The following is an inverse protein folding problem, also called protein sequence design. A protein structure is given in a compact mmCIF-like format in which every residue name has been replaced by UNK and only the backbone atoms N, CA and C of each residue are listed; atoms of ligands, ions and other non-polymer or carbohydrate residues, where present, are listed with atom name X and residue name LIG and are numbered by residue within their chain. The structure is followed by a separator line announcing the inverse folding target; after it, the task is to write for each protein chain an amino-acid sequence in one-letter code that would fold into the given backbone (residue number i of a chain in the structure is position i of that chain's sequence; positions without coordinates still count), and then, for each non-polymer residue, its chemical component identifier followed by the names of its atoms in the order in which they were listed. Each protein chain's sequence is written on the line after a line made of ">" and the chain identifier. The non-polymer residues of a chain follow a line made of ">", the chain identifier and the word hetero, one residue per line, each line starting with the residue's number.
data_IF_295895356540
#
_entry.id   IF_295895356540
#
_cell.length_a   1.000
_cell.length_b   1.000
_cell.length_c   1.000
_cell.angle_alpha   90.00
_cell.angle_beta   90.00
_cell.angle_gamma   90.00
#
_symmetry.space_group_name_H-M   'P 1'
#
loop_
_entity.id
_entity.type
_entity.pdbx_description
1 polymer ?
#
# COMPACT_ATOMS: atom_id res chain seq x y z
N UNK A 1 -9.72 39.30 -8.96
CA UNK A 1 -8.34 39.17 -8.78
C UNK A 1 -8.44 37.89 -9.61
N UNK A 2 -8.02 37.48 -11.02
CA UNK A 2 -7.87 36.22 -11.70
C UNK A 2 -6.97 35.21 -10.44
N UNK A 3 -6.26 35.71 -9.93
CA UNK A 3 -5.42 34.61 -9.15
C UNK A 3 -6.28 34.34 -7.91
N UNK A 4 -6.81 34.84 -7.46
CA UNK A 4 -8.28 34.57 -6.68
C UNK A 4 -9.00 33.42 -7.03
N UNK A 5 -9.61 33.76 -8.41
CA UNK A 5 -10.57 32.68 -9.11
C UNK A 5 -9.57 31.44 -8.95
N UNK A 6 -8.48 31.51 -9.94
CA UNK A 6 -7.84 30.13 -10.06
C UNK A 6 -7.53 29.47 -8.64
N UNK A 7 -7.17 29.92 -7.65
CA UNK A 7 -6.88 29.44 -6.15
C UNK A 7 -8.24 28.67 -5.59
N UNK A 8 -9.21 29.63 -5.80
CA UNK A 8 -10.44 28.63 -5.70
C UNK A 8 -10.67 27.26 -6.39
N UNK A 9 -10.60 27.44 -7.59
CA UNK A 9 -10.79 26.59 -8.63
C UNK A 9 -9.64 25.04 -8.27
N UNK A 10 -8.50 25.69 -8.19
CA UNK A 10 -7.76 24.51 -7.65
C UNK A 10 -8.39 23.61 -5.94
N UNK A 11 -8.69 24.71 -5.51
CA UNK A 11 -9.56 23.95 -4.08
C UNK A 11 -10.48 23.19 -4.10
N UNK A 12 -11.53 23.92 -5.18
CA UNK A 12 -12.77 22.77 -5.91
C UNK A 12 -12.48 21.10 -6.42
N UNK A 13 -11.25 21.41 -7.38
CA UNK A 13 -10.98 20.41 -8.00
C UNK A 13 -10.40 19.17 -7.11
N UNK A 14 -9.52 19.25 -6.08
CA UNK A 14 -8.34 19.23 -5.32
C UNK A 14 -9.33 18.48 -4.06
N UNK A 15 -10.70 19.32 -3.78
CA UNK A 15 -11.22 18.90 -2.59
C UNK A 15 -11.82 17.14 -2.11
N UNK A 16 -12.21 15.93 -3.29
CA UNK A 16 -12.71 14.96 -3.23
C UNK A 16 -10.77 14.48 -2.56
N UNK A 17 -9.71 14.70 -2.81
CA UNK A 17 -8.29 14.23 -2.65
C UNK A 17 -8.15 15.10 -1.32
N UNK A 18 -8.21 15.87 -0.84
CA UNK A 18 -8.28 16.55 0.72
C UNK A 18 -8.80 15.63 1.20
N UNK A 19 -10.09 15.75 0.79
CA UNK A 19 -11.06 14.90 1.72
C UNK A 19 -10.47 13.56 2.51
N UNK A 20 -10.29 12.53 1.41
CA UNK A 20 -9.59 11.42 1.48
C UNK A 20 -8.12 11.42 2.53
N UNK A 21 -7.69 12.40 2.26
CA UNK A 21 -6.05 12.80 2.85
C UNK A 21 -6.80 12.95 4.30
N UNK A 22 -7.73 13.95 4.69
CA UNK A 22 -7.62 14.78 5.80
C UNK A 22 -8.59 13.05 6.97
N UNK A 23 -9.34 12.64 5.95
CA UNK A 23 -10.24 11.15 6.53
C UNK A 23 -8.86 9.67 6.82
N UNK A 24 -7.69 9.61 6.36
CA UNK A 24 -6.90 9.10 6.25
C UNK A 24 -5.75 9.73 7.63
N UNK A 25 -5.98 10.73 7.86
CA UNK A 25 -5.01 11.41 8.94
C UNK A 25 -5.62 11.44 9.83
N UNK A 26 -6.92 11.48 10.27
CA UNK A 26 -7.97 11.14 11.58
C UNK A 26 -8.11 10.20 11.83
N UNK A 27 -8.00 8.71 10.86
CA UNK A 27 -7.49 7.49 11.46
C UNK A 27 -6.67 6.84 12.28
N UNK A 28 -5.73 7.72 12.35
CA UNK A 28 -4.45 7.43 12.68
C UNK A 28 -4.22 8.65 13.73
N UNK A 29 -4.18 7.65 14.93
CA UNK A 29 -3.96 8.65 16.64
C UNK A 29 -2.99 9.94 15.96
N UNK A 30 -3.26 10.94 15.82
CA UNK A 30 -2.30 12.31 16.02
C UNK A 30 -1.24 12.15 17.09
N UNK A 31 -1.89 11.46 18.37
CA UNK A 31 -1.26 12.24 19.09
C UNK A 31 0.52 12.23 19.84
N UNK A 32 0.51 10.74 18.66
CA UNK A 32 2.17 10.43 18.24
C UNK A 32 3.24 10.30 17.14
N UNK A 33 2.45 11.36 16.48
CA UNK A 33 3.08 11.90 15.19
C UNK A 33 4.35 12.92 15.34
N UNK A 34 4.39 13.82 16.19
CA UNK A 34 6.14 14.42 16.65
C UNK A 34 6.74 13.76 16.84
N UNK A 35 6.10 12.83 18.28
CA UNK A 35 7.61 12.00 19.10
C UNK A 35 7.77 11.03 18.16
N UNK A 36 6.80 10.08 16.85
CA UNK A 36 7.52 9.02 16.24
C UNK A 36 8.45 9.13 15.22
N UNK A 37 8.87 10.66 14.72
CA UNK A 37 9.90 11.06 14.11
C UNK A 37 11.26 11.08 15.12
N UNK A 38 11.05 11.25 16.28
CA UNK A 38 12.64 10.82 17.46
C UNK A 38 12.27 9.38 17.69
N UNK A 39 11.46 8.78 16.81
CA UNK A 39 11.53 6.93 17.76
C UNK A 39 11.73 6.22 16.53
N UNK A 40 11.68 6.90 14.86
CA UNK A 40 12.12 6.26 13.78
C UNK A 40 13.57 6.38 14.01
N UNK A 41 14.81 7.05 14.62
CA UNK A 41 15.95 7.08 14.74
C UNK A 41 16.55 5.88 15.86
N UNK A 42 15.80 5.52 16.27
CA UNK A 42 15.84 4.41 17.42
C UNK A 42 15.23 3.03 17.60
N UNK A 43 14.56 2.63 16.01
CA UNK A 43 14.05 1.14 16.00
C UNK A 43 14.92 0.49 15.77
N UNK A 44 15.85 -0.44 16.25
CA UNK A 44 16.08 -1.52 16.13
C UNK A 44 15.53 -2.01 14.83
N UNK A 45 15.80 -2.87 13.89
CA UNK A 45 15.24 -3.13 12.68
C UNK A 45 14.60 -4.39 12.60
N UNK A 46 13.12 -4.58 13.62
CA UNK A 46 12.57 -5.06 12.96
C UNK A 46 12.10 -5.33 11.49
N UNK A 47 12.53 -6.37 10.66
CA UNK A 47 11.93 -6.23 9.39
C UNK A 47 10.58 -6.21 9.13
N UNK A 48 10.22 -5.33 8.77
CA UNK A 48 8.25 -5.09 8.50
C UNK A 48 7.76 -5.66 7.26
N UNK A 49 7.08 -6.86 7.37
CA UNK A 49 6.36 -7.92 7.09
C UNK A 49 5.22 -7.80 6.87
N UNK A 50 4.68 -7.75 5.37
CA UNK A 50 3.04 -8.06 5.02
C UNK A 50 2.39 -9.02 5.87
N UNK A 51 3.07 -10.15 5.91
CA UNK A 51 2.35 -11.53 6.63
C UNK A 51 3.41 -12.53 7.77
N UNK A 52 2.88 -12.83 8.40
CA UNK A 52 3.85 -14.09 9.06
C UNK A 52 4.68 -15.53 8.65
N UNK A 53 5.44 -16.10 9.45
CA UNK A 53 5.75 -17.06 8.75
C UNK A 53 4.61 -18.39 8.52
N UNK A 54 4.24 -18.45 9.66
CA UNK A 54 3.33 -18.98 9.82
C UNK A 54 2.05 -18.99 8.74
N UNK A 55 1.63 -17.99 8.37
CA UNK A 55 0.74 -17.72 6.96
C UNK A 55 1.56 -18.31 5.96
N UNK A 56 2.70 -17.86 5.79
CA UNK A 56 3.40 -18.94 4.49
C UNK A 56 2.96 -20.32 4.66
N UNK A 57 3.13 -21.16 5.57
CA UNK A 57 3.14 -22.83 5.97
C UNK A 57 1.74 -22.89 5.71
N UNK A 58 0.75 -21.98 6.53
CA UNK A 58 -1.18 -22.53 5.98
C UNK A 58 -1.46 -21.92 4.80
N UNK A 59 -1.04 -21.05 3.84
CA UNK A 59 -0.90 -21.03 2.40
C UNK A 59 -0.69 -22.33 1.70
N UNK A 60 0.29 -22.14 2.09
CA UNK A 60 1.36 -23.15 1.60
C UNK A 60 0.96 -25.05 1.31
N UNK A 61 0.41 -25.11 2.49
CA UNK A 61 -0.26 -26.23 3.04
C UNK A 61 -1.91 -25.98 2.17
N UNK A 62 -2.55 -25.58 2.44
CA UNK A 62 -3.77 -25.13 2.01
C UNK A 62 -3.90 -25.65 0.54
N UNK A 63 -3.00 -24.71 -0.41
CA UNK A 63 -3.18 -24.27 -1.82
C UNK A 63 -2.31 -26.22 -2.61
N UNK A 64 -1.87 -26.90 -2.05
CA UNK A 64 -1.36 -28.26 -2.24
C UNK A 64 -2.36 -29.30 -1.86
N UNK A 65 -3.06 -29.21 -0.98
CA UNK A 65 -4.05 -30.03 -0.27
C UNK A 65 -5.27 -29.59 -1.22
N UNK A 66 -5.99 -28.56 -1.43
CA UNK A 66 -6.74 -28.08 -2.70
C UNK A 66 -6.17 -28.70 -4.09
N UNK A 67 -5.33 -28.53 -4.70
CA UNK A 67 -4.12 -28.53 -5.63
C UNK A 67 -4.80 -30.51 -5.67
N UNK A 68 -4.48 -30.99 -4.91
CA UNK A 68 -4.59 -32.97 -4.97
C UNK A 68 -5.66 -33.07 -5.04
N UNK A 69 -6.87 -32.57 -4.59
CA UNK A 69 -8.26 -32.79 -5.10
C UNK A 69 -8.67 -31.84 -5.82
N UNK A 70 -8.36 -31.12 -7.18
CA UNK A 70 -8.65 -30.22 -7.78
C UNK A 70 -9.97 -29.15 -7.67
N UNK A 71 -9.57 -29.03 -6.51
CA UNK A 71 -10.39 -27.63 -6.28
C UNK A 71 -10.19 -26.58 -6.24
N UNK A 72 -10.54 -25.59 -7.05
CA UNK A 72 -10.38 -24.37 -7.37
C UNK A 72 -10.08 -23.02 -6.48
N UNK A 73 -9.17 -22.56 -6.11
CA UNK A 73 -9.18 -21.47 -5.37
C UNK A 73 -8.37 -20.30 -5.96
N UNK A 74 -8.97 -19.09 -5.55
CA UNK A 74 -8.38 -18.14 -5.71
C UNK A 74 -8.28 -17.02 -4.39
N UNK A 75 -7.11 -16.38 -4.17
CA UNK A 75 -6.45 -16.29 -2.83
C UNK A 75 -5.51 -14.72 -2.96
N UNK A 76 -5.70 -13.70 -2.29
CA UNK A 76 -5.07 -12.46 -3.00
C UNK A 76 -4.90 -12.12 -1.43
N UNK A 77 -3.36 -11.95 -1.10
CA UNK A 77 -2.86 -11.29 -0.50
C UNK A 77 -1.97 -9.82 -0.58
N UNK A 78 -2.89 -8.76 0.49
CA UNK A 78 -2.89 -7.51 0.38
C UNK A 78 -1.16 -7.20 0.42
N UNK A 79 -0.78 -5.98 -0.05
CA UNK A 79 0.21 -5.61 0.39
C UNK A 79 0.15 -3.80 0.46
N UNK A 80 1.21 -3.17 -0.30
CA UNK A 80 0.90 -1.79 0.06
C UNK A 80 -0.28 -1.06 -0.49
N UNK A 81 -0.93 -1.55 -1.53
CA UNK A 81 -2.15 -0.61 -2.28
C UNK A 81 -3.41 -1.65 -1.50
N UNK A 82 -4.42 -0.62 -0.80
CA UNK A 82 -5.67 -1.17 -0.02
C UNK A 82 -6.16 -2.14 -0.95
N UNK A 83 -6.66 -2.86 -0.95
CA UNK A 83 -7.71 -3.64 -1.75
C UNK A 83 -9.23 -3.56 -0.66
N UNK A 84 -9.79 -2.65 -0.55
CA UNK A 84 -10.67 -2.08 0.17
C UNK A 84 -12.21 -2.64 -0.47
N UNK A 85 -12.13 -1.73 -1.93
CA UNK A 85 -12.94 -1.68 -2.79
C UNK A 85 -13.23 -3.36 -3.28
N UNK A 86 -12.55 -4.40 -3.28
CA UNK A 86 -12.59 -5.29 -3.23
C UNK A 86 -13.17 -6.18 -2.33
N UNK A 87 -12.71 -5.92 -1.21
CA UNK A 87 -13.61 -6.57 0.10
C UNK A 87 -14.95 -6.36 0.34
N UNK A 88 -14.96 -5.01 0.11
CA UNK A 88 -16.78 -4.56 -0.19
C UNK A 88 -17.31 -5.24 -1.08
N UNK A 89 -16.80 -6.03 -1.94
CA UNK A 89 -17.79 -7.08 -2.88
C UNK A 89 -18.11 -8.41 -2.30
N UNK A 90 -17.30 -8.63 -0.85
CA UNK A 90 -17.45 -9.55 -1.01
C UNK A 90 -18.41 -10.13 0.39
N UNK A 91 -18.11 -10.86 1.09
CA UNK A 91 -19.05 -11.51 2.52
C UNK A 91 -17.80 -11.40 3.97
N UNK A 92 -17.64 -10.42 4.53
CA UNK A 92 -17.01 -10.10 5.80
C UNK A 92 -16.64 -11.47 6.29
N UNK A 93 -15.47 -12.24 6.72
CA UNK A 93 -15.27 -13.45 7.87
C UNK A 93 -14.30 -12.84 9.22
N UNK A 94 -13.32 -11.82 8.43
CA UNK A 94 -12.43 -11.17 9.52
C UNK A 94 -12.05 -12.62 10.20
N UNK A 95 -11.14 -13.49 10.18
CA UNK A 95 -10.65 -14.56 10.57
C UNK A 95 -9.76 -14.81 11.11
N UNK A 96 -8.92 -15.66 11.66
CA UNK A 96 -7.70 -16.14 11.51
C UNK A 96 -7.15 -17.40 10.78
N UNK A 97 -6.07 -16.84 9.93
CA UNK A 97 -5.93 -17.50 8.75
C UNK A 97 -5.30 -19.18 9.66
N UNK A 98 -5.59 -19.89 8.71
CA UNK A 98 -5.46 -21.82 8.78
C UNK A 98 -5.77 -22.11 7.15
N UNK A 99 -4.82 -23.01 7.23
CA UNK A 99 -5.23 -23.70 5.86
C UNK A 99 -6.40 -24.52 5.81
N UNK A 100 -7.05 -25.13 6.85
CA UNK A 100 -8.52 -25.68 7.22
C UNK A 100 -9.65 -25.18 6.54
N UNK A 101 -9.50 -23.62 7.26
CA UNK A 101 -10.01 -22.51 6.97
C UNK A 101 -9.99 -22.00 5.53
N UNK A 102 -9.05 -22.10 4.70
CA UNK A 102 -9.03 -21.99 3.16
C UNK A 102 -9.37 -23.27 2.33
N UNK A 103 -9.33 -24.33 2.91
CA UNK A 103 -10.29 -25.94 2.30
C UNK A 103 -11.46 -25.60 2.33
N UNK A 104 -12.44 -25.03 3.41
CA UNK A 104 -13.41 -25.27 3.48
C UNK A 104 -14.40 -23.78 3.12
N UNK A 105 -13.34 -22.95 3.18
CA UNK A 105 -14.02 -21.46 1.92
C UNK A 105 -14.36 -21.96 0.44
N UNK A 106 -13.34 -22.88 0.16
CA UNK A 106 -13.31 -23.25 -1.10
C UNK A 106 -14.08 -24.45 -1.78
N UNK A 107 -14.09 -24.80 -0.43
CA UNK A 107 -14.94 -26.14 -0.96
C UNK A 107 -16.29 -26.57 -1.72
N UNK A 108 -16.25 -27.38 -2.78
CA UNK A 108 -17.28 -26.66 -4.10
C UNK A 108 -18.62 -27.38 -3.12
N UNK A 109 -19.56 -26.10 -3.94
CA UNK A 109 -21.19 -26.32 -3.39
C UNK A 109 -21.70 -25.57 -2.26
N UNK A 110 -20.41 -24.64 -1.37
CA UNK A 110 -21.24 -24.10 -0.34
C UNK A 110 -21.16 -22.45 -0.71
N UNK A 111 -21.27 -21.82 0.10
CA UNK A 111 -21.81 -20.20 -0.45
C UNK A 111 -20.92 -19.32 -0.60
N UNK A 112 -19.69 -20.23 0.05
CA UNK A 112 -18.19 -18.98 -0.06
C UNK A 112 -17.16 -19.11 -1.20
N UNK A 113 -17.55 -20.42 -2.03
CA UNK A 113 -16.35 -20.95 -2.52
C UNK A 113 -16.46 -20.07 -4.21
N UNK A 114 -17.26 -19.52 -4.59
CA UNK A 114 -17.40 -18.41 -5.75
C UNK A 114 -16.42 -17.26 -5.49
N UNK A 115 -15.85 -17.13 -6.18
CA UNK A 115 -15.07 -15.56 -6.05
C UNK A 115 -13.77 -16.05 -5.57
N UNK A 116 -13.10 -14.49 -5.02
CA UNK A 116 -11.58 -15.07 -4.66
C UNK A 116 -11.72 -14.53 -2.99
N UNK A 117 -11.03 -15.06 -2.18
CA UNK A 117 -10.49 -14.67 -0.90
C UNK A 117 -9.99 -13.18 -0.57
N UNK A 118 -9.73 -12.45 0.16
CA UNK A 118 -8.93 -11.78 0.34
C UNK A 118 -8.12 -11.38 1.68
N UNK A 119 -7.34 -11.91 1.55
CA UNK A 119 -5.86 -12.06 2.99
C UNK A 119 -5.42 -10.30 3.12
N UNK A 120 -5.67 -9.67 4.45
CA UNK A 120 -4.85 -8.61 5.00
C UNK A 120 -3.80 -9.29 5.96
N UNK A 121 -2.34 -9.07 6.10
CA UNK A 121 -1.82 -9.45 7.19
C UNK A 121 -2.05 -10.98 7.18
N UNK A 122 -2.48 -11.20 8.97
CA UNK A 122 -2.64 -12.50 9.07
C UNK A 122 -4.14 -12.92 9.53
N UNK A 123 -5.03 -12.22 8.66
CA UNK A 123 -6.34 -12.67 8.33
C UNK A 123 -6.59 -12.62 7.41
N UNK A 124 -8.05 -13.65 7.18
CA UNK A 124 -8.46 -13.93 6.21
C UNK A 124 -9.91 -12.88 6.64
N UNK A 125 -10.11 -11.66 5.28
CA UNK A 125 -10.92 -10.18 5.74
C UNK A 125 -12.20 -10.72 5.21
N UNK A 126 -12.40 -10.76 3.97
CA UNK A 126 -13.25 -11.68 2.95
C UNK A 126 -13.57 -12.26 2.05
N UNK A 127 -14.72 -13.22 1.88
CA UNK A 127 -14.34 -14.05 0.65
C UNK A 127 -15.81 -13.73 -0.33
N UNK A 128 -16.12 -14.59 -1.11
CA UNK A 128 -16.48 -14.34 -2.81
C UNK A 128 -16.11 -13.06 -3.43
N UNK A 129 -15.01 -12.28 -2.93
CA UNK A 129 -14.62 -10.83 -3.59
C UNK A 129 -14.92 -10.41 -5.01
N UNK A 130 -15.38 -9.98 -5.83
CA UNK A 130 -15.29 -10.22 -7.47
C UNK A 130 -14.13 -9.39 -7.63
N UNK A 131 -13.22 -9.51 -8.94
CA UNK A 131 -12.18 -9.08 -9.19
C UNK A 131 -12.15 -8.67 -10.77
N UNK A 132 -11.29 -7.83 -10.98
CA UNK A 132 -11.45 -7.70 -12.79
C UNK A 132 -10.87 -9.00 -13.45
N UNK A 133 -11.20 -9.25 -14.85
CA UNK A 133 -10.69 -9.88 -14.81
C UNK A 133 -9.25 -8.96 -16.28
N UNK A 134 -8.58 -9.51 -16.59
CA UNK A 134 -7.34 -9.10 -17.27
C UNK A 134 -7.86 -9.31 -19.07
N UNK A 135 -8.01 -7.74 -19.82
CA UNK A 135 -8.13 -7.81 -20.98
C UNK A 135 -6.76 -7.92 -22.12
N UNK A 136 -5.87 -8.96 -21.55
CA UNK A 136 -4.66 -8.86 -22.21
C UNK A 136 -4.85 -10.10 -23.28
N UNK A 137 -5.55 -9.78 -24.69
CA UNK A 137 -5.51 -10.58 -25.66
C UNK A 137 -3.87 -11.95 -25.46
N UNK A 138 -3.15 -11.46 -24.56
CA UNK A 138 -1.57 -12.09 -24.76
C UNK A 138 -1.72 -13.17 -23.86
N UNK A 139 -2.55 -13.50 -22.94
CA UNK A 139 -2.66 -14.43 -22.34
C UNK A 139 -3.62 -15.74 -22.90
N UNK A 140 -2.80 -17.00 -22.56
CA UNK A 140 -2.91 -18.21 -22.97
C UNK A 140 -4.34 -18.22 -22.57
N UNK A 141 -5.03 -18.58 -24.17
CA UNK A 141 -6.38 -19.20 -23.96
C UNK A 141 -7.06 -20.20 -23.27
N UNK A 142 -5.73 -20.80 -22.44
CA UNK A 142 -6.31 -22.54 -22.05
C UNK A 142 -5.95 -21.80 -20.15
N UNK A 143 -6.10 -20.63 -19.85
CA UNK A 143 -6.24 -20.07 -18.70
C UNK A 143 -7.76 -19.97 -18.07
N UNK A 144 -8.27 -20.37 -17.36
CA UNK A 144 -9.41 -19.93 -16.58
C UNK A 144 -9.97 -18.97 -16.44
N UNK A 145 -11.53 -18.44 -15.40
CA UNK A 145 -11.73 -16.95 -15.35
C UNK A 145 -10.65 -17.10 -14.03
N UNK A 146 -10.42 -17.47 -12.89
CA UNK A 146 -9.67 -17.72 -11.92
C UNK A 146 -8.30 -17.11 -12.20
N UNK A 147 -7.28 -17.65 -13.29
CA UNK A 147 -5.90 -16.96 -13.85
C UNK A 147 -6.43 -15.57 -14.35
N UNK A 148 -7.31 -15.99 -15.52
CA UNK A 148 -7.19 -13.95 -15.80
C UNK A 148 -7.73 -13.00 -14.63
N UNK A 149 -8.43 -13.36 -14.03
CA UNK A 149 -8.96 -12.59 -12.71
C UNK A 149 -7.97 -11.83 -11.75
N UNK A 150 -6.89 -13.38 -11.74
CA UNK A 150 -5.32 -13.38 -10.38
C UNK A 150 -4.26 -11.85 -11.61
N UNK A 151 -4.35 -12.62 -12.93
CA UNK A 151 -3.52 -11.08 -13.93
C UNK A 151 -3.97 -9.77 -13.74
N UNK A 152 -5.57 -9.86 -13.72
CA UNK A 152 -6.12 -8.62 -13.75
C UNK A 152 -6.27 -7.64 -12.73
N UNK A 153 -6.07 -8.24 -11.35
CA UNK A 153 -5.88 -7.70 -9.76
C UNK A 153 -4.44 -7.39 -10.24
N UNK A 154 -3.64 -8.27 -10.00
CA UNK A 154 -2.01 -7.92 -10.19
C UNK A 154 -1.20 -7.16 -11.00
N UNK A 155 -2.20 -6.54 -12.38
CA UNK A 155 -1.79 -5.60 -13.21
C UNK A 155 -2.35 -3.93 -12.62
N UNK A 156 -3.51 -4.37 -11.40
CA UNK A 156 -3.96 -3.02 -11.17
C UNK A 156 -3.48 -2.48 -9.73
N UNK A 157 -2.83 -3.50 -9.07
CA UNK A 157 -2.45 -3.55 -7.62
C UNK A 157 -0.86 -4.35 -7.34
N UNK A 158 -0.21 -3.82 -6.49
CA UNK A 158 1.15 -4.51 -5.77
C UNK A 158 0.77 -6.13 -5.30
N UNK A 159 -0.44 -6.34 -5.34
CA UNK A 159 -0.82 -7.61 -3.73
C UNK A 159 -0.67 -9.03 -4.88
N UNK A 160 -0.23 -10.10 -4.36
CA UNK A 160 0.11 -11.37 -4.74
C UNK A 160 -1.56 -12.11 -5.02
N UNK A 161 -1.46 -12.40 -5.85
CA UNK A 161 -2.42 -13.85 -5.84
C UNK A 161 -2.55 -15.05 -6.43
N UNK A 162 -3.00 -15.99 -5.78
CA UNK A 162 -3.18 -17.27 -5.69
C UNK A 162 -3.76 -18.10 -6.30
N UNK A 163 -3.61 -18.96 -7.24
CA UNK A 163 -4.37 -19.61 -7.93
C UNK A 163 -4.00 -21.36 -7.98
N UNK A 164 -5.02 -21.59 -7.82
CA UNK A 164 -5.42 -23.49 -7.87
C UNK A 164 -6.10 -23.83 -8.82
N UNK A 165 -5.55 -24.47 -9.76
CA UNK A 165 -6.79 -24.76 -10.89
C UNK A 165 -7.65 -25.74 -10.61
N UNK A 166 -9.08 -25.35 -10.96
CA UNK A 166 -10.03 -27.19 -10.74
C UNK A 166 -10.13 -28.00 -11.71
N UNK A 167 -9.07 -27.68 -13.12
CA UNK A 167 -8.64 -28.44 -13.86
C UNK A 167 -7.53 -29.21 -13.62
N UNK A 168 -6.77 -29.16 -13.31
CA UNK A 168 -5.15 -29.68 -13.46
C UNK A 168 -4.66 -29.79 -12.05
N UNK A 169 -4.84 -28.65 -10.92
CA UNK A 169 -4.66 -28.99 -9.50
C UNK A 169 -3.79 -27.79 -9.23
N UNK A 170 -2.85 -27.53 -10.74
CA UNK A 170 -1.71 -26.87 -10.68
C UNK A 170 -1.72 -25.43 -9.45
N UNK A 171 -0.48 -25.02 -8.93
CA UNK A 171 -1.25 -23.76 -8.01
C UNK A 171 0.25 -22.83 -8.87
N UNK A 172 -0.46 -21.62 -9.20
CA UNK A 172 -0.22 -20.79 -9.43
C UNK A 172 0.21 -19.21 -8.58
N UNK A 173 0.97 -18.19 -9.04
CA UNK A 173 1.12 -16.95 -8.39
C UNK A 173 1.20 -16.33 -9.29
N UNK A 174 0.04 -14.73 -8.70
CA UNK A 174 0.54 -13.68 -10.40
C UNK A 174 0.98 -12.79 -9.34
N UNK A 175 1.74 -11.75 -9.99
CA UNK A 175 2.27 -10.69 -9.16
C UNK A 175 2.66 -9.63 -10.29
N UNK A 176 2.45 -8.60 -10.64
CA UNK A 176 2.45 -8.00 -11.28
C UNK A 176 2.08 -7.74 -12.74
N UNK A 177 0.66 -8.49 -12.77
CA UNK A 177 0.28 -8.69 -14.09
C UNK A 177 1.32 -10.00 -14.92
N UNK A 178 2.05 -10.87 -14.06
CA UNK A 178 2.58 -11.79 -14.42
C UNK A 178 2.33 -12.94 -13.75
N UNK A 179 2.38 -14.24 -14.53
CA UNK A 179 1.65 -15.23 -14.06
C UNK A 179 2.76 -15.91 -13.88
N UNK A 180 3.10 -16.92 -12.70
CA UNK A 180 3.83 -18.12 -12.84
C UNK A 180 3.44 -18.96 -12.44
N UNK A 181 3.53 -19.94 -13.61
CA UNK A 181 2.31 -21.33 -13.63
C UNK A 181 2.80 -22.47 -13.50
N UNK A 182 2.38 -23.23 -12.22
CA UNK A 182 2.38 -24.65 -11.96
C UNK A 182 3.80 -24.61 -11.20
N UNK A 183 3.84 -24.00 -10.41
CA UNK A 183 4.65 -24.27 -9.13
C UNK A 183 4.96 -25.00 -8.44
N UNK A 184 6.14 -25.34 -7.93
CA UNK A 184 6.27 -26.84 -6.95
C UNK A 184 6.37 -26.00 -5.68
N UNK A 185 5.77 -26.72 -4.63
CA UNK A 185 5.77 -26.05 -3.56
C UNK A 185 6.53 -25.52 -2.65
N UNK A 186 7.92 -25.74 -3.25
CA UNK A 186 9.28 -25.23 -2.58
C UNK A 186 9.63 -23.48 -3.07
N UNK A 187 8.78 -23.85 -4.69
CA UNK A 187 9.17 -22.48 -5.30
C UNK A 187 8.18 -21.37 -5.03
N UNK A 188 6.99 -21.90 -4.83
CA UNK A 188 5.79 -21.01 -4.10
C UNK A 188 6.07 -20.56 -3.08
N UNK A 189 6.95 -21.33 -1.75
CA UNK A 189 7.35 -20.92 -0.54
C UNK A 189 8.34 -20.03 -0.91
N UNK A 190 9.04 -20.22 -1.93
CA UNK A 190 10.51 -19.04 -2.02
C UNK A 190 9.59 -17.67 -2.26
N UNK A 191 8.63 -17.68 -3.11
CA UNK A 191 8.20 -16.63 -3.66
C UNK A 191 7.74 -15.98 -2.73
N UNK A 192 6.98 -16.52 -2.27
CA UNK A 192 6.05 -15.97 -0.63
C UNK A 192 6.97 -15.11 0.74
N UNK A 193 7.77 -15.48 0.72
CA UNK A 193 9.14 -15.19 1.37
C UNK A 193 9.94 -13.88 0.90
N UNK A 194 9.97 -14.16 -0.27
CA UNK A 194 10.64 -13.31 -1.10
C UNK A 194 9.85 -11.84 -1.24
N UNK A 195 8.38 -11.73 -1.23
CA UNK A 195 7.58 -10.69 -1.54
C UNK A 195 7.07 -10.49 0.08
N UNK A 196 7.56 -10.94 0.77
CA UNK A 196 6.93 -11.51 2.21
C UNK A 196 7.61 -9.75 3.05
N UNK A 197 8.57 -9.41 2.90
CA UNK A 197 9.51 -8.29 3.33
C UNK A 197 8.56 -7.15 2.57
N UNK A 198 8.26 -6.02 3.38
CA UNK A 198 8.28 -4.33 2.45
C UNK A 198 9.31 -4.37 2.25
N UNK A 199 9.60 -3.90 1.13
CA UNK A 199 10.95 -3.27 0.26
C UNK A 199 10.88 -1.86 1.25
N UNK A 200 11.63 -1.75 2.00
CA UNK A 200 12.17 -0.24 2.55
C UNK A 200 12.58 0.46 0.84
N UNK A 201 11.45 1.01 0.74
CA UNK A 201 12.53 2.38 -0.21
C UNK A 201 13.11 3.12 0.72
N UNK A 202 14.35 2.95 0.26
CA UNK A 202 15.22 3.56 1.50
C UNK A 202 15.14 5.09 1.09
N UNK A 203 14.19 5.54 2.01
CA UNK A 203 13.62 6.71 1.59
C UNK A 203 15.26 7.49 1.97
N UNK A 204 16.30 7.35 2.09
CA UNK A 204 17.46 8.18 2.41
C UNK A 204 18.21 7.68 0.80
N UNK A 205 18.07 6.58 0.08
CA UNK A 205 18.43 6.74 -1.46
C UNK A 205 17.97 8.05 -2.20
N UNK A 206 16.09 7.84 -2.24
CA UNK A 206 15.70 9.27 -2.50
C UNK A 206 15.98 10.14 -2.16
N UNK A 207 15.98 10.42 -1.04
CA UNK A 207 16.48 11.64 -0.47
C UNK A 207 18.01 12.12 -0.84
N UNK A 208 18.49 11.26 -1.30
CA UNK A 208 20.64 11.35 -1.42
C UNK A 208 20.33 11.75 -2.91
N UNK A 209 19.42 11.20 -3.44
CA UNK A 209 19.13 11.25 -4.96
C UNK A 209 18.60 12.70 -5.79
N UNK A 210 17.80 13.14 -4.90
CA UNK A 210 16.94 14.03 -4.68
C UNK A 210 17.70 15.57 -4.10
N UNK A 211 17.97 15.07 -2.94
CA UNK A 211 18.95 16.03 -2.40
C UNK A 211 20.30 15.99 -1.84
N UNK A 212 21.18 16.16 -2.69
CA UNK A 212 22.65 16.06 -1.93
C UNK A 212 23.10 17.03 -0.67
N UNK A 213 22.79 16.35 0.28
CA UNK A 213 22.50 17.03 1.62
C UNK A 213 24.36 17.09 2.13
N UNK A 214 25.29 16.86 1.18
CA UNK A 214 26.83 16.93 1.50
C UNK A 214 26.90 18.30 1.29
N UNK A 215 25.86 18.82 0.74
CA UNK A 215 26.38 20.80 0.50
C UNK A 215 25.67 21.54 2.10
N UNK A 216 25.01 20.52 2.91
CA UNK A 216 24.19 21.15 3.64
C UNK A 216 24.77 20.70 5.11
N UNK A 217 26.05 20.38 5.20
CA UNK A 217 27.08 19.84 6.30
C UNK A 217 27.27 21.12 6.90
N UNK A 218 27.02 21.27 8.65
CA UNK A 218 27.27 22.25 9.79
C UNK A 218 28.35 22.82 9.47
N UNK A 219 29.18 22.81 8.18
CA UNK A 219 30.66 23.45 7.96
C UNK A 219 30.48 24.70 7.45
N UNK A 220 28.68 24.38 6.73
CA UNK A 220 28.95 25.97 5.88
C UNK A 220 27.79 26.92 6.87
N UNK A 221 28.00 26.55 8.02
CA UNK A 221 27.12 27.84 9.21
C UNK A 221 28.05 28.01 10.10
N UNK A 222 29.40 28.27 9.27
CA UNK A 222 30.13 29.21 9.87
C UNK A 222 29.41 30.52 9.67
N UNK A 223 29.44 31.36 11.60
CA UNK A 223 28.83 32.58 11.06
C UNK A 223 29.38 33.51 9.64
N UNK A 224 30.55 33.36 10.07
CA UNK A 224 31.00 34.55 9.02
C UNK A 224 31.30 34.40 7.58
N UNK A 225 30.57 33.71 7.29
CA UNK A 225 29.80 32.85 5.86
C UNK A 225 28.76 33.54 5.87
N UNK A 226 27.92 33.11 6.46
CA UNK A 226 26.66 34.16 6.43
C UNK A 226 26.18 35.39 6.37
N UNK A 227 27.35 36.52 6.78
CA UNK A 227 27.46 37.62 6.58
C UNK A 227 27.90 38.50 5.38
N UNK A 228 27.55 37.17 4.08
CA UNK A 228 28.07 37.65 2.88
C UNK A 228 27.34 38.53 2.25
N UNK A 229 27.55 39.76 2.20
CA UNK A 229 26.80 41.04 2.19
C UNK A 229 26.02 40.99 1.10
N UNK A 230 25.99 40.36 -0.03
CA UNK A 230 24.73 40.73 -0.94
C UNK A 230 23.58 40.25 -0.75
N UNK A 231 23.02 39.12 -0.21
CA UNK A 231 22.01 38.88 -0.10
C UNK A 231 21.00 38.64 1.40
N UNK A 232 21.70 38.66 2.12
CA UNK A 232 21.69 39.22 3.69
C UNK A 232 20.26 40.30 3.55
N UNK A 233 19.88 41.02 3.22
CA UNK A 233 19.30 42.41 3.13
C UNK A 233 17.80 41.38 2.88
N UNK A 234 17.91 40.61 1.59
CA UNK A 234 16.58 40.37 0.79
C UNK A 234 16.17 38.88 1.67
N UNK A 235 17.11 38.20 2.63
CA UNK A 235 16.27 37.08 3.20
C UNK A 235 16.14 37.94 4.68
N UNK A 236 16.50 38.73 5.07
CA UNK A 236 15.86 39.30 6.08
C UNK A 236 14.25 40.09 5.68
N UNK A 237 14.58 40.76 4.43
CA UNK A 237 13.05 41.21 4.31
C UNK A 237 11.99 39.76 3.98
N UNK A 238 12.21 38.91 3.50
CA UNK A 238 11.61 37.90 3.35
C UNK A 238 10.96 37.08 4.66
N UNK A 239 11.76 36.92 5.70
CA UNK A 239 12.01 37.00 7.11
C UNK A 239 10.78 37.97 8.07
N UNK A 240 10.48 39.18 7.26
CA UNK A 240 10.13 40.37 7.78
C UNK A 240 8.85 40.46 6.98
N UNK A 241 8.64 39.68 5.70
CA UNK A 241 7.20 40.06 5.05
C UNK A 241 6.52 38.53 5.55
N UNK A 242 7.49 37.46 5.61
CA UNK A 242 6.17 36.16 6.31
C UNK A 242 5.74 36.60 7.89
N UNK A 243 6.73 37.26 8.69
CA UNK A 243 5.96 37.70 10.05
C UNK A 243 4.61 38.59 9.65
N UNK A 244 5.12 39.67 9.08
CA UNK A 244 4.46 40.83 9.09
C UNK A 244 2.78 40.16 8.09
N UNK A 245 2.77 39.32 7.27
CA UNK A 245 1.72 38.35 6.21
C UNK A 245 1.17 37.77 7.99
N UNK A 246 1.69 36.93 8.54
CA UNK A 246 0.85 36.22 9.63
C UNK A 246 0.45 37.18 10.73
N UNK A 247 1.03 37.95 11.13
CA UNK A 247 0.90 39.32 12.24
C UNK A 247 -0.71 39.98 11.41
N UNK A 248 -0.92 39.83 9.92
CA UNK A 248 -1.96 40.52 9.66
C UNK A 248 -2.82 39.49 9.15
N UNK A 249 -2.48 37.88 8.86
CA UNK A 249 -3.45 37.09 9.57
C UNK A 249 -4.23 36.90 10.88
N UNK A 250 -3.45 36.85 11.42
CA UNK A 250 -3.87 36.75 13.02
C UNK A 250 -4.67 38.27 13.56
N UNK A 251 -4.63 39.15 12.97
CA UNK A 251 -5.42 40.37 13.19
C UNK A 251 -6.64 40.53 12.57
N UNK A 252 -6.65 39.65 11.38
CA UNK A 252 -8.10 39.90 10.48
C UNK A 252 -9.44 38.53 11.00
N UNK A 253 -8.09 37.59 11.27
CA UNK A 253 -8.93 36.18 12.13
C UNK A 253 -9.65 36.85 13.24
N UNK A 254 -8.67 37.70 14.37
CA UNK A 254 -9.60 38.10 15.76
C UNK A 254 -9.57 40.02 16.04
N UNK A 255 -10.52 40.24 15.01
CA UNK A 255 -10.64 41.79 15.49
C UNK A 255 -11.75 41.98 16.47
N UNK A 256 -10.54 42.42 17.91
CA UNK A 256 -10.64 43.07 18.93
C UNK A 256 -11.65 43.82 18.80
N UNK A 257 -13.04 43.08 19.85
CA UNK A 257 -14.29 44.10 19.56
C UNK A 257 -14.28 44.57 21.07
N UNK A 258 -14.09 46.06 20.76
CA UNK A 258 -13.95 46.85 21.97
C UNK A 258 -15.35 47.69 21.71
#
# INVERSE_FOLDING_TARGET
>A
SAITLCLFAIIVVFQPEMRKFLEQMGTKNITGGFLDIFSLFKKNKEIDKYYSDKTIGELTKACYAMGEVKTGALIVIEREIPLAEYVESGIDLNADISSQLYINIFEKNTPLHDGAVIQIKDKIVSATCLLPLSSNKKINKNLGTRHRAAIGLSEATDCLVLVVSEETGSVSLAVNGKLNHNLSKEKMTEMLYKYQIKEETDVKEVVKEKFDFKDFTLKNLNPKNLIKKENFSIRLASVFVAVFGWILLINISNPMTT
#
